data_IF_143807685474
#
_entry.id   IF_143807685474
#
_cell.length_a   1.000
_cell.length_b   1.000
_cell.length_c   1.000
_cell.angle_alpha   90.00
_cell.angle_beta   90.00
_cell.angle_gamma   90.00
#
_symmetry.space_group_name_H-M   'P 1'
#
loop_
_entity.id
_entity.type
_entity.pdbx_description
1 polymer ?
#
# COMPACT_ATOMS: atom_id res chain seq x y z
N UNK A 1 -21.66 15.65 -28.97
CA UNK A 1 -20.80 16.34 -27.66
C UNK A 1 -20.25 15.02 -27.71
N UNK A 2 -18.56 15.18 -28.46
CA UNK A 2 -17.48 14.20 -27.79
C UNK A 2 -17.44 14.36 -26.71
N UNK A 3 -17.05 13.59 -26.00
CA UNK A 3 -16.38 13.11 -24.63
C UNK A 3 -15.40 13.20 -24.77
N UNK A 4 -14.45 14.81 -24.04
CA UNK A 4 -13.11 14.61 -24.28
C UNK A 4 -12.03 13.02 -24.05
N UNK A 5 -11.18 12.89 -25.22
CA UNK A 5 -9.96 11.24 -24.81
C UNK A 5 -9.22 11.68 -23.70
N UNK A 6 -9.97 11.28 -22.55
CA UNK A 6 -9.20 11.00 -21.41
C UNK A 6 -8.16 9.85 -22.15
N UNK A 7 -6.58 10.51 -21.57
CA UNK A 7 -5.52 9.47 -21.07
C UNK A 7 -6.13 8.60 -20.55
N UNK A 8 -5.67 6.86 -20.92
CA UNK A 8 -6.16 6.43 -19.47
C UNK A 8 -5.74 6.37 -18.69
N UNK A 9 -5.80 7.29 -17.55
CA UNK A 9 -5.06 7.16 -16.08
C UNK A 9 -5.45 5.20 -15.65
N UNK A 10 -5.04 4.42 -15.61
CA UNK A 10 -4.92 3.68 -15.02
C UNK A 10 -5.65 3.34 -13.65
N UNK A 11 -6.62 3.04 -13.26
CA UNK A 11 -7.79 3.26 -12.22
C UNK A 11 -8.47 3.95 -12.17
N UNK A 12 -10.26 4.36 -12.58
CA UNK A 12 -10.97 5.15 -12.94
C UNK A 12 -11.83 4.65 -11.59
N UNK A 13 -12.61 5.67 -10.56
CA UNK A 13 -14.04 5.18 -10.11
C UNK A 13 -14.83 6.31 -10.46
N UNK A 14 -16.38 5.91 -10.57
CA UNK A 14 -16.79 7.25 -11.00
C UNK A 14 -17.89 7.21 -9.98
N UNK A 15 -17.71 8.04 -8.93
CA UNK A 15 -18.14 8.84 -8.27
C UNK A 15 -19.06 9.99 -8.14
N UNK A 16 -20.32 9.76 -8.89
CA UNK A 16 -21.45 10.90 -9.17
C UNK A 16 -20.88 11.84 -9.74
N UNK A 17 -20.32 12.25 -11.22
CA UNK A 17 -19.56 13.22 -12.27
C UNK A 17 -17.93 13.09 -11.40
N UNK A 18 -17.65 12.91 -10.44
CA UNK A 18 -16.40 13.41 -10.03
C UNK A 18 -15.38 11.89 -10.81
N UNK A 19 -14.72 11.79 -11.96
CA UNK A 19 -13.70 11.05 -12.19
C UNK A 19 -12.28 11.20 -11.62
N UNK A 20 -12.38 10.17 -10.77
CA UNK A 20 -10.92 10.23 -9.35
C UNK A 20 -10.01 8.88 -10.22
N UNK A 21 -8.85 9.80 -10.85
CA UNK A 21 -7.66 8.99 -11.51
C UNK A 21 -6.39 8.03 -10.42
N UNK A 22 -6.96 8.23 -9.09
CA UNK A 22 -5.71 8.37 -8.22
C UNK A 22 -5.71 7.32 -6.98
N UNK A 23 -5.33 5.77 -7.06
CA UNK A 23 -5.76 4.59 -6.74
C UNK A 23 -5.78 4.74 -4.95
N UNK A 24 -4.69 5.98 -4.24
CA UNK A 24 -4.37 6.32 -3.57
C UNK A 24 -5.58 7.29 -2.12
N UNK A 25 -5.90 8.10 -3.26
CA UNK A 25 -7.39 9.22 -2.82
C UNK A 25 -8.35 8.59 -2.91
N UNK A 26 -8.33 6.76 -3.65
CA UNK A 26 -9.95 6.48 -4.27
C UNK A 26 -10.00 5.54 -2.70
N UNK A 27 -8.85 5.35 -2.26
CA UNK A 27 -8.69 4.28 -1.13
C UNK A 27 -9.20 4.68 0.17
N UNK A 28 -8.47 5.88 -0.23
CA UNK A 28 -8.41 6.88 1.39
C UNK A 28 -10.20 7.71 1.53
N UNK A 29 -10.78 7.72 0.04
CA UNK A 29 -12.53 7.82 0.10
C UNK A 29 -13.54 6.88 0.48
N UNK A 30 -13.07 5.75 0.15
CA UNK A 30 -13.79 4.50 0.33
C UNK A 30 -13.94 4.21 1.61
N UNK A 31 -12.55 4.40 2.57
CA UNK A 31 -12.20 4.18 3.88
C UNK A 31 -13.37 5.03 4.71
N UNK A 32 -12.97 6.33 4.58
CA UNK A 32 -13.99 7.46 4.57
C UNK A 32 -15.86 7.34 4.97
N UNK A 33 -15.87 6.61 3.21
CA UNK A 33 -17.28 6.79 3.36
C UNK A 33 -18.18 5.23 4.35
N UNK A 34 -17.03 4.60 4.22
CA UNK A 34 -17.39 3.03 5.04
C UNK A 34 -17.33 3.65 6.48
N UNK A 35 -16.92 4.57 6.79
CA UNK A 35 -16.35 4.99 7.81
C UNK A 35 -15.45 3.80 9.16
N UNK A 36 -14.67 3.37 8.37
CA UNK A 36 -13.68 2.41 9.29
C UNK A 36 -12.29 2.51 7.99
N UNK A 37 -11.33 2.09 8.50
CA UNK A 37 -10.33 1.38 7.63
C UNK A 37 -9.25 2.88 7.36
N UNK A 38 -10.27 4.03 8.37
CA UNK A 38 -9.15 5.47 8.16
C UNK A 38 -8.63 5.35 9.63
N UNK A 39 -7.82 6.62 9.69
CA UNK A 39 -7.85 7.18 11.50
C UNK A 39 -8.63 7.78 12.00
N UNK A 40 -9.05 7.62 13.24
CA UNK A 40 -10.24 8.07 14.42
C UNK A 40 -9.39 9.74 14.34
N UNK A 41 -8.45 9.62 14.51
CA UNK A 41 -7.96 11.26 14.99
C UNK A 41 -6.91 11.65 13.97
N UNK A 42 -6.60 13.15 13.92
CA UNK A 42 -5.90 13.56 12.68
C UNK A 42 -4.39 13.68 12.94
N UNK A 43 -4.10 12.74 13.56
CA UNK A 43 -2.48 11.99 14.09
C UNK A 43 -2.87 11.02 13.68
N UNK A 44 -3.32 10.29 14.12
CA UNK A 44 -3.72 8.73 12.87
C UNK A 44 -4.06 8.71 11.28
N UNK A 45 -4.52 9.49 11.10
CA UNK A 45 -4.80 10.19 9.90
C UNK A 45 -3.09 10.28 9.09
N UNK A 46 -2.86 11.27 9.71
CA UNK A 46 -1.46 11.93 9.30
C UNK A 46 -0.01 10.79 9.65
N UNK A 47 -0.14 9.54 10.33
CA UNK A 47 0.74 8.74 10.30
C UNK A 47 0.15 7.88 9.15
N UNK A 48 -1.42 7.46 8.93
CA UNK A 48 -1.47 6.85 7.78
C UNK A 48 -0.93 7.16 6.21
N UNK A 49 -1.32 8.55 6.46
CA UNK A 49 -0.69 9.34 5.15
C UNK A 49 0.39 9.28 4.95
N UNK A 50 2.04 9.63 5.35
CA UNK A 50 2.28 9.06 5.81
C UNK A 50 3.12 7.91 4.95
N UNK A 51 2.88 6.79 5.69
CA UNK A 51 3.37 5.94 5.31
C UNK A 51 2.90 5.30 3.72
N UNK A 52 1.67 5.99 3.24
CA UNK A 52 1.11 5.62 2.19
C UNK A 52 2.32 6.35 1.14
N UNK A 53 2.99 7.43 1.36
CA UNK A 53 3.74 8.18 0.12
C UNK A 53 5.11 7.47 0.61
N UNK A 54 5.74 6.72 1.48
CA UNK A 54 6.71 6.07 1.27
C UNK A 54 5.78 4.55 0.44
N UNK A 55 5.04 4.27 0.70
CA UNK A 55 4.63 2.87 -0.40
C UNK A 55 4.25 3.37 -1.65
N UNK A 56 3.76 4.75 -1.92
CA UNK A 56 3.89 5.45 -3.60
C UNK A 56 5.38 5.76 -4.52
N UNK A 57 5.92 6.27 -3.10
CA UNK A 57 8.07 6.35 -3.67
C UNK A 57 8.35 4.71 -4.18
N UNK A 58 8.03 3.54 -3.26
CA UNK A 58 8.06 2.76 -3.63
C UNK A 58 7.77 1.87 -4.93
N UNK A 59 6.14 2.38 -4.89
CA UNK A 59 5.19 1.83 -6.15
C UNK A 59 5.82 2.24 -7.13
N UNK A 60 6.50 3.67 -7.68
CA UNK A 60 7.05 4.28 -8.80
C UNK A 60 8.16 4.11 -9.42
N UNK A 61 9.14 2.81 -8.30
CA UNK A 61 10.32 2.63 -8.62
C UNK A 61 9.91 1.35 -9.23
N UNK A 62 8.67 0.66 -8.45
CA UNK A 62 8.57 -0.73 -9.09
C UNK A 62 8.18 -1.10 -10.30
N UNK A 63 7.46 0.27 -10.92
CA UNK A 63 6.78 0.49 -11.79
C UNK A 63 7.85 0.53 -12.94
N UNK A 64 8.80 0.88 -12.86
CA UNK A 64 10.03 1.67 -13.11
C UNK A 64 11.38 -0.02 -13.65
N UNK A 65 10.56 -0.80 -13.01
CA UNK A 65 11.47 -1.98 -12.97
C UNK A 65 10.36 -2.85 -13.35
N UNK A 66 9.36 -3.10 -13.78
CA UNK A 66 8.24 -4.05 -14.53
C UNK A 66 9.16 -4.98 -15.83
N UNK A 67 9.05 -5.73 -16.29
CA UNK A 67 9.59 -6.42 -17.16
C UNK A 67 11.28 -7.28 -17.35
N UNK A 68 12.31 -5.57 -16.12
CA UNK A 68 13.64 -5.70 -16.29
C UNK A 68 13.69 -5.30 -14.87
N UNK A 69 13.87 -6.11 -14.06
CA UNK A 69 14.55 -5.55 -12.65
C UNK A 69 15.59 -4.50 -12.65
N UNK A 70 16.14 -4.01 -12.17
CA UNK A 70 17.77 -3.39 -11.82
C UNK A 70 18.12 -4.37 -10.64
N UNK A 71 19.71 -4.01 -10.28
CA UNK A 71 20.21 -4.37 -9.68
C UNK A 71 19.72 -3.38 -8.44
N UNK A 72 19.90 -2.00 -8.76
CA UNK A 72 19.43 -0.85 -7.69
C UNK A 72 18.18 -1.36 -7.13
N UNK A 73 17.15 -1.41 -8.16
CA UNK A 73 15.98 -1.88 -7.34
C UNK A 73 16.13 -2.73 -6.02
N UNK A 74 16.31 -3.95 -6.83
CA UNK A 74 16.85 -5.48 -6.12
C UNK A 74 17.23 -5.29 -4.50
N UNK A 75 18.86 -4.34 -4.59
CA UNK A 75 19.60 -4.40 -3.61
C UNK A 75 19.60 -3.14 -2.68
N UNK A 76 18.55 -2.20 -3.41
CA UNK A 76 18.49 -0.53 -2.36
C UNK A 76 17.65 -0.56 -2.22
N UNK A 77 16.26 -0.64 -3.25
CA UNK A 77 15.20 0.23 -2.94
C UNK A 77 14.27 -0.57 -2.22
N UNK A 78 14.21 -2.17 -2.79
CA UNK A 78 13.47 -2.82 -1.77
C UNK A 78 14.16 -2.82 -0.51
N UNK A 79 15.10 -3.48 -0.42
CA UNK A 79 15.50 -3.56 1.41
C UNK A 79 15.06 -2.32 2.08
N UNK A 80 15.65 -1.40 1.38
CA UNK A 80 15.10 0.47 2.07
C UNK A 80 13.43 0.68 2.50
N UNK A 81 13.10 0.09 1.46
CA UNK A 81 11.12 0.30 1.82
C UNK A 81 11.21 -0.98 2.90
N UNK A 82 11.56 -1.59 2.90
CA UNK A 82 10.96 -2.80 3.85
C UNK A 82 11.84 -2.22 5.51
N UNK A 83 12.88 -2.20 5.57
CA UNK A 83 13.80 -0.90 6.33
C UNK A 83 12.72 -0.07 6.85
N UNK A 84 11.49 0.37 6.27
CA UNK A 84 10.99 2.00 6.92
C UNK A 84 9.74 1.27 7.22
N UNK A 85 9.01 0.59 6.45
CA UNK A 85 8.19 0.03 6.93
C UNK A 85 8.26 -0.90 8.14
N UNK A 86 9.33 -1.15 8.72
CA UNK A 86 9.14 -2.27 9.84
C UNK A 86 9.27 -1.63 11.23
N UNK A 87 9.94 0.21 10.61
CA UNK A 87 9.90 0.59 12.15
C UNK A 87 8.91 1.42 11.71
N UNK A 88 7.67 1.81 10.86
CA UNK A 88 6.30 2.54 11.40
C UNK A 88 5.74 1.06 11.54
N UNK A 89 5.59 -0.35 11.65
CA UNK A 89 4.89 -0.91 12.42
C UNK A 89 5.70 -1.11 12.98
N UNK A 90 6.65 -1.04 13.99
CA UNK A 90 7.00 -1.34 15.09
C UNK A 90 6.68 -0.41 16.13
N UNK A 91 6.10 0.86 15.84
CA UNK A 91 5.71 2.01 17.01
C UNK A 91 4.60 1.36 17.66
N UNK A 92 3.92 0.26 17.58
CA UNK A 92 2.51 -0.08 18.02
C UNK A 92 2.44 -1.87 17.78
N UNK A 93 2.21 -2.17 19.17
CA UNK A 93 1.87 -3.84 19.33
C UNK A 93 0.29 -4.31 18.47
N UNK A 94 0.48 -5.19 17.89
CA UNK A 94 -0.31 -5.97 17.03
C UNK A 94 0.26 -5.77 15.43
N UNK A 95 -0.63 -6.89 14.71
CA UNK A 95 -0.60 -6.97 12.99
C UNK A 95 -0.80 -5.65 12.62
N UNK A 96 -1.15 -4.44 12.47
CA UNK A 96 -1.67 -3.43 11.53
C UNK A 96 -0.75 -2.48 12.26
N UNK A 97 -0.89 -1.49 10.83
CA UNK A 97 -0.20 0.12 11.41
C UNK A 97 -0.90 0.76 12.33
N UNK A 98 -2.07 1.01 13.14
CA UNK A 98 -3.01 1.10 14.12
C UNK A 98 -3.02 -0.25 15.15
N UNK A 99 -2.32 -1.22 15.37
CA UNK A 99 -2.27 -2.10 16.07
C UNK A 99 -3.01 -2.90 15.81
N UNK A 100 -4.29 -2.94 16.30
CA UNK A 100 -5.51 -4.66 15.92
C UNK A 100 -6.44 -3.80 15.34
N UNK A 101 -6.08 -2.93 14.82
CA UNK A 101 -6.77 -1.95 13.61
C UNK A 101 -6.43 -1.93 12.17
N UNK A 102 -6.85 -3.15 11.38
CA UNK A 102 -6.63 -2.66 9.71
C UNK A 102 -7.46 -1.08 9.08
N UNK A 103 -6.23 -0.43 8.32
CA UNK A 103 -6.42 0.41 7.09
C UNK A 103 -6.42 0.46 6.15
N UNK A 104 -6.83 1.02 5.44
CA UNK A 104 -6.34 1.08 3.95
C UNK A 104 -4.88 1.62 3.44
N UNK A 105 -3.81 1.70 4.49
CA UNK A 105 -2.73 1.70 4.02
C UNK A 105 -2.26 0.34 4.46
N UNK A 106 -3.02 -0.71 5.49
CA UNK A 106 -2.11 -1.72 5.86
C UNK A 106 -2.37 -2.60 3.80
N UNK A 107 -3.81 -2.42 3.12
CA UNK A 107 -3.63 -3.18 2.00
C UNK A 107 -2.70 -2.28 0.85
N UNK A 108 -2.19 -1.22 0.65
CA UNK A 108 -1.15 -0.76 -0.14
C UNK A 108 0.10 -1.86 0.65
N UNK A 109 0.26 -1.71 2.01
CA UNK A 109 1.32 -2.56 2.19
C UNK A 109 1.59 -3.98 1.84
N UNK A 110 0.59 -4.84 2.17
CA UNK A 110 -0.07 -6.06 1.34
C UNK A 110 0.42 -5.92 -0.39
N UNK A 111 -0.40 -4.89 -0.85
CA UNK A 111 -0.32 -4.75 -2.33
C UNK A 111 1.37 -4.93 -2.99
N UNK A 112 2.41 -3.90 -1.67
CA UNK A 112 3.83 -4.53 -2.28
C UNK A 112 4.56 -5.43 -1.88
N UNK A 113 3.92 -6.13 -1.04
CA UNK A 113 4.81 -7.28 -0.72
C UNK A 113 4.22 -8.55 -1.59
N UNK A 114 2.79 -8.54 -2.18
CA UNK A 114 2.31 -9.44 -3.50
C UNK A 114 3.43 -8.79 -4.58
N UNK A 115 3.42 -7.84 -4.90
CA UNK A 115 3.98 -6.90 -5.95
C UNK A 115 5.38 -7.27 -5.92
N UNK A 116 6.26 -7.52 -5.07
CA UNK A 116 8.14 -7.83 -4.87
C UNK A 116 7.56 -8.95 -5.22
N UNK A 117 6.75 -10.09 -4.41
CA UNK A 117 6.96 -11.68 -4.33
C UNK A 117 6.56 -11.70 -6.08
N UNK A 118 6.27 -11.16 -7.16
CA UNK A 118 5.84 -11.41 -8.53
C UNK A 118 7.26 -10.69 -9.37
N UNK A 119 7.96 -9.53 -8.87
CA UNK A 119 8.95 -9.92 -9.78
C UNK A 119 10.01 -10.48 -8.70
N UNK A 120 9.96 -11.01 -8.09
CA UNK A 120 11.03 -12.10 -7.14
C UNK A 120 11.91 -11.08 -6.41
N UNK A 121 11.52 -10.05 -6.21
CA UNK A 121 12.60 -9.42 -5.62
C UNK A 121 12.53 -8.79 -4.01
N UNK A 122 10.80 -9.74 -3.52
CA UNK A 122 11.07 -9.62 -1.99
C UNK A 122 12.38 -10.06 -0.92
N UNK A 123 12.56 -9.72 0.30
CA UNK A 123 13.90 -9.78 0.51
C UNK A 123 13.86 -10.87 1.28
N UNK A 124 14.87 -11.60 1.52
CA UNK A 124 15.43 -12.87 1.80
C UNK A 124 15.36 -12.67 3.65
N UNK A 125 15.54 -11.63 4.23
CA UNK A 125 15.88 -11.94 5.49
C UNK A 125 14.64 -11.17 5.96
N UNK A 126 13.75 -9.94 5.61
CA UNK A 126 12.72 -9.30 5.93
C UNK A 126 11.43 -10.08 6.09
N UNK A 127 11.14 -11.34 5.40
CA UNK A 127 10.70 -12.18 5.54
C UNK A 127 9.45 -12.27 6.94
N UNK A 128 10.16 -12.84 8.35
CA UNK A 128 9.16 -13.03 9.00
C UNK A 128 8.66 -12.24 9.35
N UNK A 129 8.65 -10.98 9.86
CA UNK A 129 7.86 -10.13 10.25
C UNK A 129 6.69 -9.28 9.76
N UNK A 130 7.07 -9.54 8.29
CA UNK A 130 5.85 -9.16 7.27
C UNK A 130 5.12 -10.31 6.95
N UNK A 131 6.20 -11.82 6.89
CA UNK A 131 4.79 -12.77 6.18
C UNK A 131 3.74 -13.00 7.21
N UNK A 132 3.59 -12.36 8.27
CA UNK A 132 2.62 -12.17 9.39
C UNK A 132 1.38 -11.59 8.84
N UNK A 133 1.83 -10.16 8.25
CA UNK A 133 0.58 -9.67 7.60
C UNK A 133 -0.14 -9.86 5.97
N UNK A 134 1.09 -11.08 5.66
CA UNK A 134 0.49 -11.42 4.26
C UNK A 134 -0.32 -12.97 4.72
N UNK A 135 -0.01 -13.67 5.77
CA UNK A 135 -0.52 -14.92 6.48
C UNK A 135 -2.14 -14.12 7.10
N UNK A 136 -1.85 -13.33 7.97
CA UNK A 136 -2.78 -12.96 8.73
C UNK A 136 -4.00 -12.85 7.92
N UNK A 137 -4.16 -11.84 6.31
CA UNK A 137 -4.65 -11.54 5.34
C UNK A 137 -5.30 -13.01 4.92
N UNK A 138 -4.47 -13.72 4.48
CA UNK A 138 -4.78 -15.10 4.00
C UNK A 138 -5.90 -15.88 4.57
N UNK A 139 -5.39 -16.09 5.99
CA UNK A 139 -6.07 -16.80 7.15
C UNK A 139 -7.08 -16.98 7.47
N UNK A 140 -7.71 -15.38 6.83
CA UNK A 140 -9.20 -14.90 7.52
C UNK A 140 -10.26 -15.53 6.39
N UNK A 141 -10.07 -16.80 6.66
CA UNK A 141 -11.66 -17.89 6.53
C UNK A 141 -11.99 -17.66 8.23
N UNK A 142 -12.80 -16.70 8.04
CA UNK A 142 -13.92 -16.31 8.70
C UNK A 142 -15.26 -15.35 9.05
N UNK A 143 -15.60 -15.12 8.02
CA UNK A 143 -16.99 -13.87 8.21
C UNK A 143 -17.76 -14.54 8.89
#
# INVERSE_FOLDING_TARGET
MQLPSTKPTLHYLDIGSLGRGEHLAILRYLARELGEYDGNTSLEKYFLDAVADVYNDWRIQWVNNLGNVTDKFRNEVVPNYYNVLARFYAQQEGPYLLGERITYTDFLVYQSIDNDSQTGTLPVSSAFDLLYLHASLTCGESF
#
